data_IF_847207576922
#
_entry.id   IF_847207576922
#
_cell.length_a   1.000
_cell.length_b   1.000
_cell.length_c   1.000
_cell.angle_alpha   90.00
_cell.angle_beta   90.00
_cell.angle_gamma   90.00
#
_symmetry.space_group_name_H-M   'P 1'
#
loop_
_entity.id
_entity.type
_entity.pdbx_description
1 polymer ?
#
# COMPACT_ATOMS: atom_id res chain seq x y z
N UNK A 1 19.19 20.82 20.66
CA UNK A 1 17.64 21.52 21.24
C UNK A 1 17.70 22.44 22.01
N UNK A 2 16.35 23.40 21.35
CA UNK A 2 16.09 24.68 21.32
C UNK A 2 15.17 24.96 22.70
N UNK A 3 15.66 25.03 23.96
CA UNK A 3 14.74 25.18 25.04
C UNK A 3 13.37 26.07 25.07
N UNK A 4 12.97 26.62 23.20
CA UNK A 4 12.28 26.96 23.60
C UNK A 4 11.00 25.99 22.84
N UNK A 5 9.67 25.91 23.65
CA UNK A 5 8.80 25.04 24.04
C UNK A 5 7.89 25.16 22.07
N UNK A 6 7.31 26.31 22.11
CA UNK A 6 7.14 26.52 20.31
C UNK A 6 8.43 25.94 19.47
N UNK A 7 9.12 25.39 19.38
CA UNK A 7 9.81 25.24 18.36
C UNK A 7 10.38 23.74 18.75
N UNK A 8 9.95 23.06 19.97
CA UNK A 8 9.52 21.51 20.45
C UNK A 8 8.77 21.23 19.87
N UNK A 9 7.52 21.67 20.07
CA UNK A 9 6.03 21.44 19.46
C UNK A 9 6.38 21.30 17.44
N UNK A 10 7.10 22.32 16.84
CA UNK A 10 7.23 21.65 15.49
C UNK A 10 8.18 20.36 15.09
N UNK A 11 9.12 20.28 16.14
CA UNK A 11 10.43 19.30 15.71
C UNK A 11 9.59 18.51 16.29
N UNK A 12 8.96 17.85 17.25
CA UNK A 12 8.24 16.76 17.41
C UNK A 12 7.35 16.16 16.40
N UNK A 13 6.23 17.51 15.60
CA UNK A 13 5.50 16.97 15.03
C UNK A 13 6.44 16.65 13.43
N UNK A 14 7.34 17.34 13.10
CA UNK A 14 8.16 16.86 12.08
C UNK A 14 9.48 15.47 12.36
N UNK A 15 9.11 15.12 13.38
CA UNK A 15 9.95 13.91 13.99
C UNK A 15 8.98 12.63 13.54
N UNK A 16 7.48 12.93 14.15
CA UNK A 16 6.49 12.17 14.09
C UNK A 16 6.39 11.93 12.39
N UNK A 17 6.54 12.60 11.78
CA UNK A 17 6.50 12.33 10.07
C UNK A 17 7.56 11.79 9.35
N UNK A 18 8.73 12.32 9.84
CA UNK A 18 10.10 11.33 9.75
C UNK A 18 9.86 9.79 10.03
N UNK A 19 9.66 9.77 11.08
CA UNK A 19 9.61 8.45 11.41
C UNK A 19 8.37 7.56 11.05
N UNK A 20 7.25 8.16 10.46
CA UNK A 20 6.32 7.68 9.94
C UNK A 20 6.69 7.49 8.58
N UNK A 21 7.73 8.09 7.92
CA UNK A 21 7.92 7.94 6.05
C UNK A 21 9.10 6.63 6.37
N UNK A 22 10.24 6.75 7.56
CA UNK A 22 11.12 5.21 7.71
C UNK A 22 10.31 4.43 7.87
N UNK A 23 8.89 4.36 8.60
CA UNK A 23 7.81 2.91 9.11
C UNK A 23 7.80 2.91 7.79
N UNK A 24 7.07 3.65 6.60
CA UNK A 24 6.92 3.03 5.51
C UNK A 24 7.70 2.54 4.96
N UNK A 25 8.68 2.97 4.96
CA UNK A 25 9.92 2.43 4.17
C UNK A 25 10.24 0.70 4.38
N UNK A 26 10.05 0.55 5.67
CA UNK A 26 10.34 -0.65 5.78
C UNK A 26 9.16 -1.61 5.59
N UNK A 27 7.82 -1.05 6.07
CA UNK A 27 6.45 -1.55 5.66
C UNK A 27 6.51 -2.05 4.19
N UNK A 28 6.93 -0.89 3.05
CA UNK A 28 6.77 -1.84 1.87
C UNK A 28 7.84 -2.58 1.43
N UNK A 29 9.08 -3.14 2.11
CA UNK A 29 9.95 -4.03 1.55
C UNK A 29 9.73 -4.85 2.58
N UNK A 30 8.56 -5.13 3.99
CA UNK A 30 8.35 -6.14 4.85
C UNK A 30 7.56 -7.42 3.65
N UNK A 31 8.24 -8.75 4.30
CA UNK A 31 6.79 -9.89 3.60
C UNK A 31 5.83 -10.00 4.66
N UNK A 32 4.15 -10.32 3.97
CA UNK A 32 3.43 -10.43 4.86
C UNK A 32 3.54 -11.07 6.21
N UNK A 33 4.13 -12.51 6.00
CA UNK A 33 4.79 -13.37 6.57
C UNK A 33 5.21 -12.89 8.00
N UNK A 34 5.71 -11.84 7.83
CA UNK A 34 7.13 -11.16 8.72
C UNK A 34 6.27 -9.89 9.78
N UNK A 35 5.06 -9.48 8.90
CA UNK A 35 4.06 -8.10 9.50
C UNK A 35 3.52 -8.86 10.50
N UNK A 36 4.17 -7.77 11.92
CA UNK A 36 3.88 -7.78 13.02
C UNK A 36 3.87 -9.18 14.29
N UNK A 37 5.52 -9.60 13.82
CA UNK A 37 5.63 -10.91 13.70
C UNK A 37 5.16 -11.99 13.61
N UNK A 38 4.63 -12.01 12.52
CA UNK A 38 3.96 -13.09 12.18
C UNK A 38 2.30 -13.94 12.69
N UNK A 39 2.03 -13.43 13.78
CA UNK A 39 0.93 -14.12 14.26
C UNK A 39 -0.14 -13.98 13.75
N UNK A 40 -0.31 -12.93 12.98
CA UNK A 40 -2.04 -12.83 11.81
C UNK A 40 -1.41 -13.42 10.81
N UNK A 41 -0.59 -13.57 10.29
CA UNK A 41 -0.18 -14.93 9.06
C UNK A 41 -0.46 -16.25 9.36
N UNK A 42 -0.21 -16.62 10.62
CA UNK A 42 -0.31 -18.24 10.71
C UNK A 42 -1.90 -18.12 10.90
N UNK A 43 -3.16 -17.50 11.22
CA UNK A 43 -4.02 -17.10 11.51
C UNK A 43 -4.60 -17.44 10.20
N UNK A 44 -3.95 -16.45 8.70
CA UNK A 44 -4.91 -16.48 7.65
C UNK A 44 -4.34 -17.58 7.09
N UNK A 45 -2.82 -18.44 6.96
CA UNK A 45 -2.75 -19.98 6.53
C UNK A 45 -3.87 -20.86 6.91
N UNK A 46 -4.08 -20.75 8.31
CA UNK A 46 -4.81 -21.73 9.13
C UNK A 46 -6.55 -21.76 8.66
N UNK A 47 -7.04 -20.45 8.47
CA UNK A 47 -8.06 -19.87 7.32
C UNK A 47 -8.42 -20.11 6.21
N UNK A 48 -7.33 -20.16 5.40
CA UNK A 48 -7.02 -20.46 3.80
C UNK A 48 -6.52 -22.10 3.61
N UNK A 49 -6.12 -22.86 4.62
CA UNK A 49 -6.51 -23.79 4.69
C UNK A 49 -7.79 -24.45 4.84
N UNK A 50 -8.57 -23.86 5.85
CA UNK A 50 -10.24 -24.32 5.65
C UNK A 50 -10.93 -24.06 4.67
N UNK A 51 -11.07 -22.94 4.26
CA UNK A 51 -11.33 -22.39 3.04
C UNK A 51 -11.15 -22.87 1.90
N UNK A 52 -9.47 -23.91 1.58
CA UNK A 52 -9.74 -24.90 0.55
C UNK A 52 -10.15 -25.88 0.28
N UNK A 53 -10.80 -26.59 1.49
CA UNK A 53 -11.58 -27.54 1.24
C UNK A 53 -12.84 -27.36 0.63
N UNK A 54 -13.58 -26.12 1.08
CA UNK A 54 -14.93 -25.50 0.33
C UNK A 54 -14.35 -25.10 -1.14
N UNK A 55 -13.32 -24.52 -1.51
CA UNK A 55 -12.51 -24.42 -2.80
C UNK A 55 -12.82 -25.58 -3.50
N UNK A 56 -12.31 -26.82 -2.97
CA UNK A 56 -12.01 -27.95 -3.71
C UNK A 56 -13.29 -28.71 -4.06
N UNK A 57 -14.55 -28.01 -3.15
CA UNK A 57 -15.92 -28.93 -3.56
C UNK A 57 -16.56 -27.96 -4.97
N UNK A 58 -16.55 -26.24 -4.37
CA UNK A 58 -16.67 -25.70 -5.47
C UNK A 58 -16.15 -25.90 -6.85
N UNK A 59 -14.90 -26.32 -6.77
CA UNK A 59 -14.00 -26.70 -8.32
C UNK A 59 -15.07 -27.95 -9.31
N UNK A 60 -15.44 -28.97 -8.02
CA UNK A 60 -16.34 -29.77 -8.85
C UNK A 60 -17.62 -29.48 -9.04
N UNK A 61 -18.18 -28.49 -8.47
CA UNK A 61 -19.78 -28.23 -8.70
C UNK A 61 -19.24 -26.82 -10.07
N UNK A 62 -18.22 -26.16 -9.94
CA UNK A 62 -17.70 -25.09 -11.51
C UNK A 62 -17.58 -26.32 -12.35
N UNK A 63 -16.46 -27.16 -12.23
CA UNK A 63 -16.53 -28.10 -13.63
C UNK A 63 -17.62 -28.92 -13.88
N UNK A 64 -18.76 -29.34 -13.27
CA UNK A 64 -20.14 -29.85 -13.52
C UNK A 64 -20.79 -29.15 -14.18
N UNK A 65 -21.11 -28.05 -13.95
CA UNK A 65 -21.48 -26.71 -14.45
C UNK A 65 -21.17 -26.20 -16.01
N UNK A 66 -19.30 -26.19 -15.94
CA UNK A 66 -18.90 -25.81 -17.17
C UNK A 66 -18.95 -26.75 -18.13
N UNK A 67 -19.00 -28.23 -17.71
CA UNK A 67 -19.16 -29.60 -18.85
C UNK A 67 -20.61 -29.31 -19.42
N UNK A 68 -21.52 -29.24 -18.19
CA UNK A 68 -22.96 -28.86 -19.03
C UNK A 68 -23.40 -28.04 -19.69
N UNK A 69 -22.68 -26.97 -19.54
CA UNK A 69 -22.47 -25.47 -20.59
C UNK A 69 -22.00 -25.39 -21.63
N UNK A 70 -21.09 -26.25 -21.21
CA UNK A 70 -20.12 -26.39 -23.07
C UNK A 70 -20.01 -27.45 -23.67
N UNK A 71 -20.92 -28.54 -23.57
CA UNK A 71 -21.32 -29.56 -23.91
C UNK A 71 -22.63 -29.85 -24.29
N UNK A 72 -23.17 -29.04 -25.28
CA UNK A 72 -24.41 -29.12 -25.86
C UNK A 72 -25.33 -30.32 -25.98
N UNK A 73 -24.88 -31.55 -25.87
CA UNK A 73 -24.97 -32.86 -25.93
C UNK A 73 -23.71 -33.82 -25.67
N UNK A 74 -24.07 -34.77 -24.78
CA UNK A 74 -23.49 -36.18 -24.01
C UNK A 74 -22.64 -36.55 -25.42
N UNK A 75 -23.27 -36.40 -26.84
CA UNK A 75 -22.73 -37.11 -28.20
C UNK A 75 -21.25 -35.89 -27.87
N UNK A 76 -21.20 -35.19 -27.73
CA UNK A 76 -19.46 -34.33 -28.23
C UNK A 76 -18.82 -34.78 -26.78
N UNK A 77 -18.99 -34.95 -25.49
CA UNK A 77 -18.52 -35.61 -24.24
C UNK A 77 -17.35 -36.90 -24.76
N UNK A 78 -17.71 -37.94 -25.76
CA UNK A 78 -17.64 -38.79 -26.10
C UNK A 78 -16.24 -38.21 -27.35
N UNK A 79 -16.14 -37.61 -27.34
CA UNK A 79 -14.60 -36.73 -28.59
C UNK A 79 -13.92 -37.00 -27.49
N UNK A 80 -12.49 -38.05 -27.73
CA UNK A 80 -11.62 -38.09 -26.89
C UNK A 80 -11.16 -36.53 -26.53
N UNK A 81 -10.55 -35.86 -27.82
CA UNK A 81 -10.22 -34.91 -27.54
C UNK A 81 -10.74 -33.74 -26.52
N UNK A 82 -12.37 -34.13 -26.50
CA UNK A 82 -12.71 -32.73 -25.38
C UNK A 82 -12.55 -33.25 -24.33
N UNK A 83 -12.56 -34.90 -23.64
CA UNK A 83 -12.73 -35.23 -23.20
C UNK A 83 -11.34 -34.90 -22.39
N UNK A 84 -10.78 -35.02 -23.29
CA UNK A 84 -9.01 -34.96 -22.27
C UNK A 84 -8.71 -33.28 -22.66
N UNK A 85 -9.07 -32.66 -23.28
CA UNK A 85 -8.78 -30.99 -22.54
C UNK A 85 -9.89 -30.82 -21.32
N UNK A 86 -11.19 -31.18 -21.07
CA UNK A 86 -11.79 -31.16 -19.60
C UNK A 86 -11.20 -31.50 -18.72
N UNK A 87 -10.72 -32.70 -18.98
CA UNK A 87 -9.60 -33.12 -17.87
C UNK A 87 -8.45 -32.49 -17.59
N UNK A 88 -7.81 -31.89 -18.33
CA UNK A 88 -6.13 -31.18 -18.41
C UNK A 88 -7.20 -29.76 -17.38
N UNK A 89 -8.17 -29.04 -17.96
CA UNK A 89 -8.66 -27.74 -17.11
C UNK A 89 -8.87 -27.76 -15.66
N UNK A 90 -9.75 -29.24 -15.35
CA UNK A 90 -10.00 -30.03 -14.10
C UNK A 90 -8.91 -29.95 -13.50
N UNK A 91 -7.77 -30.74 -13.77
CA UNK A 91 -6.01 -30.74 -13.19
C UNK A 91 -5.14 -29.40 -12.82
N UNK A 92 -5.66 -28.86 -13.97
CA UNK A 92 -5.11 -27.45 -13.66
C UNK A 92 -5.27 -26.07 -12.65
N UNK A 93 -7.11 -26.10 -12.71
CA UNK A 93 -7.56 -25.73 -11.65
C UNK A 93 -7.50 -26.45 -10.41
N UNK A 94 -7.84 -27.47 -9.93
CA UNK A 94 -7.27 -28.39 -8.82
C UNK A 94 -5.68 -27.88 -8.45
N UNK A 95 -5.14 -28.10 -9.11
CA UNK A 95 -3.73 -27.54 -8.99
C UNK A 95 -3.34 -26.05 -8.61
N UNK A 96 -3.98 -25.37 -8.84
CA UNK A 96 -4.22 -23.80 -8.96
C UNK A 96 -5.22 -23.42 -7.26
N UNK A 97 -5.99 -24.27 -6.89
CA UNK A 97 -6.69 -24.17 -5.80
C UNK A 97 -5.78 -25.10 -4.45
N UNK A 98 -5.33 -25.96 -4.80
CA UNK A 98 -4.39 -26.60 -3.87
C UNK A 98 -2.75 -25.66 -3.74
N UNK A 99 -2.48 -25.12 -4.15
CA UNK A 99 -1.26 -24.38 -4.40
C UNK A 99 -1.53 -23.24 -4.43
N UNK A 100 -3.11 -22.54 -4.11
CA UNK A 100 -2.96 -21.03 -3.71
C UNK A 100 -2.27 -20.58 -3.01
N UNK A 101 -1.86 -20.90 -2.00
CA UNK A 101 -1.07 -20.17 -0.98
C UNK A 101 0.27 -19.60 -1.83
N UNK A 102 0.90 -20.47 -2.01
CA UNK A 102 2.69 -20.38 -2.96
C UNK A 102 2.07 -19.46 -4.13
N UNK A 103 0.78 -19.91 -4.49
CA UNK A 103 0.99 -18.71 -5.84
C UNK A 103 0.54 -17.15 -5.23
N UNK A 104 -0.05 -17.02 -4.30
CA UNK A 104 -0.25 -15.38 -4.04
C UNK A 104 1.03 -15.43 -3.23
N UNK A 105 1.72 -15.96 -2.48
CA UNK A 105 3.01 -15.62 -1.94
C UNK A 105 3.81 -15.30 -3.58
N UNK A 106 4.23 -16.00 -4.54
CA UNK A 106 5.07 -16.15 -5.66
C UNK A 106 4.39 -15.05 -5.92
N UNK A 107 3.41 -14.37 -6.86
CA UNK A 107 2.75 -13.10 -7.16
C UNK A 107 3.31 -12.25 -6.45
N UNK A 108 3.28 -12.38 -4.46
CA UNK A 108 3.80 -10.91 -3.86
C UNK A 108 5.65 -10.76 -4.21
N UNK A 109 6.11 -12.12 -3.98
CA UNK A 109 7.69 -12.11 -4.25
C UNK A 109 8.39 -11.20 -5.34
N UNK A 110 7.60 -11.54 -6.36
CA UNK A 110 8.02 -11.51 -7.59
C UNK A 110 7.91 -9.48 -7.75
N UNK A 111 6.49 -9.06 -7.14
CA UNK A 111 6.65 -7.54 -7.26
C UNK A 111 7.53 -6.96 -5.92
N UNK A 112 7.81 -7.73 -5.37
CA UNK A 112 8.83 -6.98 -4.12
C UNK A 112 9.89 -7.16 -4.41
N UNK A 113 10.13 -7.75 -5.66
CA UNK A 113 11.36 -8.05 -6.67
C UNK A 113 11.54 -6.61 -7.47
N UNK A 114 10.29 -6.31 -8.09
CA UNK A 114 10.27 -5.13 -8.87
C UNK A 114 10.52 -3.90 -7.95
N UNK A 115 9.84 -3.71 -6.39
CA UNK A 115 10.38 -2.73 -5.38
C UNK A 115 11.89 -2.59 -5.20
N UNK A 116 12.74 -3.71 -5.07
CA UNK A 116 13.89 -3.61 -4.62
C UNK A 116 14.61 -2.90 -5.78
N UNK A 117 14.25 -3.21 -6.87
CA UNK A 117 14.60 -2.96 -8.21
C UNK A 117 14.92 -1.05 -8.31
N UNK A 118 13.01 -0.68 -8.32
CA UNK A 118 12.61 0.87 -7.94
C UNK A 118 14.09 1.20 -7.10
N UNK A 119 14.17 0.70 -5.88
CA UNK A 119 14.79 1.80 -5.05
C UNK A 119 16.04 1.90 -5.37
N UNK A 120 16.59 0.38 -5.70
CA UNK A 120 18.31 0.33 -6.15
C UNK A 120 18.81 1.51 -7.55
N UNK A 121 17.73 1.23 -8.20
CA UNK A 121 17.68 2.47 -9.35
C UNK A 121 17.83 3.40 -9.22
N UNK A 122 16.80 4.20 -7.90
CA UNK A 122 16.80 5.48 -7.64
C UNK A 122 17.88 6.43 -6.69
N UNK A 123 18.42 4.97 -6.06
CA UNK A 123 19.52 5.83 -4.87
C UNK A 123 18.93 5.83 -3.90
N UNK A 124 18.17 5.60 -3.81
CA UNK A 124 17.34 5.98 -2.19
C UNK A 124 16.97 4.86 -1.01
N UNK A 125 18.32 5.15 -0.26
CA UNK A 125 18.70 3.86 0.75
C UNK A 125 17.50 5.02 2.21
N UNK A 126 17.70 6.39 1.65
CA UNK A 126 17.19 7.18 3.26
C UNK A 126 16.06 8.28 2.74
N UNK A 127 14.68 8.04 3.28
CA UNK A 127 14.06 9.05 2.79
C UNK A 127 14.55 10.27 3.18
N UNK A 128 14.38 11.26 2.74
CA UNK A 128 14.91 12.84 2.80
C UNK A 128 14.45 12.79 4.02
N UNK A 129 14.70 13.38 5.23
CA UNK A 129 14.37 14.30 6.26
C UNK A 129 14.28 15.57 6.44
N UNK A 130 12.43 15.60 6.43
CA UNK A 130 12.57 16.90 6.92
C UNK A 130 12.83 18.01 8.23
N UNK A 131 13.59 18.83 7.97
CA UNK A 131 14.38 19.35 9.01
C UNK A 131 13.71 21.28 9.42
N UNK A 132 13.64 21.40 10.84
CA UNK A 132 13.60 22.94 10.60
C UNK A 132 14.40 23.69 10.34
N UNK A 133 14.39 24.83 9.28
CA UNK A 133 15.25 25.68 9.25
C UNK A 133 15.28 26.86 10.17
N UNK A 134 17.14 26.90 10.36
CA UNK A 134 17.56 27.74 11.69
C UNK A 134 16.75 28.92 11.06
N UNK A 135 16.36 29.50 10.38
CA UNK A 135 16.27 31.03 9.91
C UNK A 135 14.82 30.89 10.81
N UNK A 136 14.20 29.97 10.97
CA UNK A 136 12.35 29.66 11.65
C UNK A 136 12.40 29.63 12.95
N UNK A 137 13.90 28.50 13.91
CA UNK A 137 14.36 28.38 15.09
C UNK A 137 14.66 30.03 15.71
N UNK A 138 15.38 30.67 15.28
CA UNK A 138 15.68 32.06 15.30
C UNK A 138 14.24 32.87 15.14
N UNK A 139 13.91 33.14 14.57
CA UNK A 139 12.76 33.94 14.19
C UNK A 139 11.78 33.62 15.38
N UNK A 140 11.53 32.18 15.96
CA UNK A 140 10.87 31.98 17.07
C UNK A 140 11.53 32.48 18.00
N UNK A 141 12.68 32.30 18.67
CA UNK A 141 13.56 32.70 19.40
C UNK A 141 13.72 33.97 20.29
N UNK A 142 14.02 34.27 18.85
CA UNK A 142 13.94 36.33 18.94
C UNK A 142 12.64 36.90 19.32
N UNK A 143 11.42 36.26 19.23
CA UNK A 143 9.95 37.03 19.53
C UNK A 143 9.95 37.19 20.98
N UNK A 144 9.37 38.43 20.88
CA UNK A 144 8.98 38.89 22.77
C UNK A 144 7.01 37.88 23.44
N UNK A 145 7.45 38.26 24.10
CA UNK A 145 6.36 37.45 25.38
C UNK A 145 5.21 37.28 24.52
N UNK A 146 4.06 38.79 24.04
CA UNK A 146 3.29 39.05 23.38
C UNK A 146 3.22 38.81 22.14
N UNK A 147 4.17 38.55 21.32
CA UNK A 147 4.62 37.43 19.84
C UNK A 147 4.33 36.35 19.68
N UNK A 148 5.00 35.84 21.03
CA UNK A 148 4.64 34.30 21.08
C UNK A 148 3.64 33.49 21.19
N UNK A 149 2.72 34.30 21.41
CA UNK A 149 1.13 34.06 21.74
C UNK A 149 -0.10 33.35 20.81
N UNK A 150 0.36 34.30 19.65
CA UNK A 150 -0.07 34.08 17.96
C UNK A 150 0.77 32.94 17.55
N UNK A 151 1.65 32.79 18.02
CA UNK A 151 3.17 31.82 17.21
C UNK A 151 2.96 30.44 17.77
N UNK A 152 3.00 30.67 18.95
CA UNK A 152 2.14 29.12 19.27
C UNK A 152 1.06 28.54 19.05
N UNK A 153 0.10 29.27 18.56
CA UNK A 153 -1.08 28.85 18.23
C UNK A 153 -0.93 28.43 16.57
N UNK A 154 0.05 29.07 15.74
CA UNK A 154 -0.10 28.55 14.68
C UNK A 154 0.82 27.09 14.57
N UNK A 155 2.04 27.69 15.03
CA UNK A 155 2.68 25.99 15.59
C UNK A 155 2.04 24.68 16.23
N UNK A 156 1.00 25.11 16.72
CA UNK A 156 0.35 23.89 17.67
C UNK A 156 -0.96 23.13 16.54
N UNK A 157 -1.53 24.39 15.78
CA UNK A 157 -2.22 24.39 14.56
C UNK A 157 -1.47 23.61 13.54
N UNK A 158 -0.74 23.70 13.04
CA UNK A 158 0.61 23.20 11.83
C UNK A 158 0.72 22.03 12.68
N UNK A 159 1.51 21.50 13.74
CA UNK A 159 2.24 20.31 14.26
C UNK A 159 0.53 19.32 14.26
N UNK A 160 -0.19 19.88 14.52
CA UNK A 160 -1.53 18.65 14.63
C UNK A 160 -2.08 18.60 13.46
N UNK A 161 -1.73 19.59 11.92
CA UNK A 161 -2.07 19.14 10.47
C UNK A 161 -0.74 17.77 10.33
N UNK A 162 0.92 18.22 10.64
CA UNK A 162 1.39 16.99 10.23
C UNK A 162 1.52 15.72 10.60
N UNK A 163 0.63 15.63 12.09
CA UNK A 163 0.65 14.47 13.00
C UNK A 163 -0.43 13.79 12.32
N UNK A 164 -1.47 14.78 12.21
CA UNK A 164 -2.67 13.97 11.41
C UNK A 164 -2.69 13.14 10.06
N UNK A 165 -1.44 14.26 8.68
CA UNK A 165 -1.17 13.39 7.93
C UNK A 165 -0.23 12.74 8.21
N UNK A 166 0.51 12.54 9.04
CA UNK A 166 1.54 11.37 9.24
C UNK A 166 0.70 9.93 9.27
N UNK A 167 -0.11 10.14 10.48
CA UNK A 167 -1.18 8.94 10.34
C UNK A 167 -2.13 8.81 9.32
N UNK A 168 -2.76 8.98 8.57
CA UNK A 168 -3.24 9.23 7.49
C UNK A 168 -2.77 8.28 6.22
N UNK A 169 -0.85 8.51 6.09
CA UNK A 169 0.13 8.33 5.39
C UNK A 169 0.20 6.67 5.79
N UNK A 170 0.48 6.25 6.77
CA UNK A 170 0.88 4.97 7.37
C UNK A 170 0.04 4.21 7.51
N UNK A 171 -1.52 4.56 7.73
CA UNK A 171 -2.56 3.96 7.52
C UNK A 171 -3.19 3.51 6.45
N UNK A 172 -2.67 4.19 5.30
CA UNK A 172 -2.67 3.86 3.72
C UNK A 172 -1.99 2.36 3.68
N UNK A 173 -0.65 2.29 3.68
CA UNK A 173 -0.11 1.31 4.08
C UNK A 173 -0.28 0.13 4.85
N UNK A 174 -0.50 0.40 5.97
CA UNK A 174 -1.32 -0.89 7.63
C UNK A 174 -2.43 -1.23 6.26
N UNK A 175 -3.61 -0.43 5.36
CA UNK A 175 -4.71 -1.00 4.74
C UNK A 175 -4.39 -2.00 3.91
N UNK A 176 -3.22 -1.46 3.07
CA UNK A 176 -2.51 -3.02 2.08
C UNK A 176 -2.40 -4.21 2.47
N UNK A 177 -1.83 -4.49 3.73
CA UNK A 177 -1.41 -5.69 4.37
C UNK A 177 -2.72 -6.08 4.45
N UNK A 178 -3.57 -5.53 4.86
CA UNK A 178 -5.09 -6.05 5.71
C UNK A 178 -6.22 -7.00 4.15
N UNK A 179 -5.48 -6.07 3.36
CA UNK A 179 -6.16 -6.73 1.99
C UNK A 179 -5.57 -7.29 1.53
N UNK A 180 -4.15 -7.69 1.33
CA UNK A 180 -3.17 -8.70 1.25
C UNK A 180 -3.42 -9.76 1.87
N UNK A 181 -4.08 -9.77 3.08
CA UNK A 181 -4.49 -10.96 3.99
C UNK A 181 -5.98 -11.53 3.51
N UNK A 182 -7.07 -10.56 3.49
CA UNK A 182 -8.37 -11.21 2.96
C UNK A 182 -8.24 -11.76 1.71
N UNK A 183 -7.28 -10.85 0.80
CA UNK A 183 -7.12 -12.32 -0.54
C UNK A 183 -6.38 -13.10 -0.32
N UNK A 184 -5.61 -13.60 0.53
CA UNK A 184 -5.18 -14.64 0.68
C UNK A 184 -5.80 -15.60 1.59
N UNK A 185 -6.64 -15.66 2.52
CA UNK A 185 -7.50 -16.29 2.98
C UNK A 185 -8.68 -16.42 2.48
N UNK A 186 -9.03 -16.08 1.48
CA UNK A 186 -10.30 -16.35 0.53
C UNK A 186 -10.18 -17.19 -0.63
N UNK A 187 -8.79 -16.85 -1.11
CA UNK A 187 -8.32 -17.43 -2.57
C UNK A 187 -8.76 -18.95 -2.87
N UNK A 188 -9.15 -19.92 -1.86
CA UNK A 188 -9.23 -21.22 -2.42
C UNK A 188 -10.76 -20.91 -3.67
N UNK A 189 -11.50 -19.55 -3.27
CA UNK A 189 -13.42 -19.68 -3.86
C UNK A 189 -13.20 -19.21 -4.90
N UNK A 190 -12.44 -18.05 -5.45
CA UNK A 190 -12.59 -17.92 -6.96
C UNK A 190 -11.16 -18.12 -7.03
N UNK A 191 -9.95 -19.09 -6.88
CA UNK A 191 -9.20 -19.76 -8.26
C UNK A 191 -10.14 -20.97 -8.25
N UNK A 192 -11.60 -21.80 -7.43
CA UNK A 192 -12.10 -22.62 -7.83
C UNK A 192 -12.80 -22.51 -9.02
N UNK A 193 -13.30 -21.27 -9.33
CA UNK A 193 -13.61 -20.90 -10.69
C UNK A 193 -12.74 -21.01 -12.06
N UNK A 194 -11.61 -21.61 -11.99
CA UNK A 194 -11.11 -21.91 -13.18
C UNK A 194 -11.43 -23.31 -13.64
N UNK A 195 -12.32 -24.04 -12.80
CA UNK A 195 -12.57 -25.03 -13.11
C UNK A 195 -14.00 -24.92 -14.46
N UNK A 196 -14.55 -24.12 -14.45
CA UNK A 196 -15.63 -23.81 -15.37
C UNK A 196 -15.26 -23.15 -16.40
N UNK A 197 -15.61 -22.96 -17.65
CA UNK A 197 -15.48 -21.73 -18.95
C UNK A 197 -16.29 -20.46 -18.35
N UNK A 198 -17.44 -20.69 -18.17
CA UNK A 198 -18.42 -19.47 -17.54
C UNK A 198 -17.75 -18.85 -16.55
N UNK A 199 -17.31 -19.66 -15.97
CA UNK A 199 -16.73 -18.76 -14.22
C UNK A 199 -15.38 -18.38 -14.39
N UNK A 200 -14.74 -18.90 -15.37
CA UNK A 200 -12.99 -18.53 -15.23
C UNK A 200 -12.96 -17.16 -14.94
N UNK A 201 -13.71 -16.39 -15.81
CA UNK A 201 -13.35 -15.05 -15.48
C UNK A 201 -13.23 -14.24 -13.79
N UNK A 202 -14.14 -14.71 -13.03
CA UNK A 202 -14.40 -14.20 -11.72
C UNK A 202 -12.63 -14.73 -11.24
N UNK A 203 -12.08 -15.80 -11.23
CA UNK A 203 -10.43 -16.29 -11.43
C UNK A 203 -9.56 -15.46 -11.74
N UNK A 204 -10.22 -15.03 -12.94
CA UNK A 204 -9.19 -14.28 -13.89
C UNK A 204 -9.25 -12.78 -13.26
N UNK A 205 -10.38 -12.20 -12.57
CA UNK A 205 -10.43 -11.06 -11.72
C UNK A 205 -9.35 -10.83 -10.30
N UNK A 206 -9.76 -12.30 -10.60
CA UNK A 206 -9.54 -12.07 -8.68
C UNK A 206 -8.09 -12.00 -8.15
N UNK A 207 -6.96 -12.86 -9.64
CA UNK A 207 -5.85 -12.69 -9.80
C UNK A 207 -5.29 -11.34 -9.82
N UNK A 208 -6.02 -10.66 -10.50
CA UNK A 208 -5.39 -9.38 -11.60
C UNK A 208 -5.71 -8.35 -10.15
N UNK A 209 -6.83 -8.60 -9.24
CA UNK A 209 -7.25 -7.64 -8.35
C UNK A 209 -5.92 -7.53 -6.67
N UNK A 210 -5.47 -8.98 -6.80
CA UNK A 210 -4.83 -9.35 -5.66
C UNK A 210 -3.05 -8.89 -6.67
N UNK A 211 -2.78 -9.29 -7.61
CA UNK A 211 -1.68 -8.10 -8.35
C UNK A 211 -1.67 -6.99 -8.35
N UNK A 212 -2.44 -6.37 -8.41
CA UNK A 212 -2.95 -4.86 -8.54
C UNK A 212 -2.39 -4.34 -6.70
N UNK A 213 -3.32 -5.46 -5.12
CA UNK A 213 -2.65 -5.14 -4.36
C UNK A 213 -1.42 -4.94 -4.34
N UNK A 214 -0.76 -6.32 -4.63
CA UNK A 214 0.70 -6.55 -4.50
C UNK A 214 1.49 -4.50 -5.44
N UNK A 215 1.00 -4.82 -6.41
CA UNK A 215 1.84 -3.64 -7.45
C UNK A 215 1.39 -2.34 -6.45
N UNK A 216 0.24 -2.12 -5.52
CA UNK A 216 0.80 -0.63 -4.77
C UNK A 216 1.44 -0.36 -4.16
N UNK A 217 2.07 -1.01 -3.60
CA UNK A 217 3.54 -0.75 -2.66
C UNK A 217 4.62 -0.40 -3.87
N UNK A 218 4.91 -0.82 -5.22
CA UNK A 218 5.47 -0.17 -5.96
C UNK A 218 4.99 1.51 -6.19
N UNK A 219 3.89 1.59 -6.39
CA UNK A 219 3.42 2.88 -7.03
C UNK A 219 3.26 3.58 -5.42
N UNK A 220 3.85 3.67 -4.36
CA UNK A 220 4.21 4.05 -3.23
C UNK A 220 5.04 4.60 -3.22
N UNK A 221 6.17 3.47 -3.30
CA UNK A 221 7.92 3.84 -3.31
C UNK A 221 7.81 4.80 -4.84
N UNK A 222 7.35 4.82 -6.27
CA UNK A 222 7.35 5.46 -6.51
C UNK A 222 7.22 6.87 -6.31
N UNK A 223 5.91 6.89 -5.69
CA UNK A 223 5.79 8.67 -5.23
C UNK A 223 6.18 9.05 -4.42
N UNK A 224 6.71 8.55 -2.93
CA UNK A 224 7.60 8.53 -1.72
C UNK A 224 9.27 9.13 -2.95
N UNK A 225 9.59 8.58 -4.02
CA UNK A 225 10.71 9.24 -4.58
C UNK A 225 10.68 9.78 -5.88
N UNK A 226 9.15 10.45 -6.56
CA UNK A 226 8.82 11.22 -7.21
C UNK A 226 9.06 12.63 -5.90
N UNK A 227 8.15 12.05 -4.60
CA UNK A 227 8.02 13.82 -3.58
C UNK A 227 9.42 13.73 -3.37
N UNK A 228 10.35 13.04 -2.90
CA UNK A 228 11.47 13.52 -2.22
C UNK A 228 12.36 14.66 -3.55
N UNK A 229 12.29 14.15 -5.14
CA UNK A 229 12.81 15.32 -5.87
C UNK A 229 11.61 16.43 -6.01
N UNK A 230 10.82 16.70 -5.71
CA UNK A 230 9.62 17.69 -5.12
C UNK A 230 10.29 19.09 -4.46
N UNK A 231 9.73 17.60 -3.05
CA UNK A 231 10.25 18.71 -1.98
C UNK A 231 11.76 18.81 -1.61
N UNK A 232 12.56 18.82 -2.73
CA UNK A 232 14.33 18.37 -2.43
C UNK A 232 14.61 20.52 -1.72
N UNK A 233 13.67 20.82 -2.26
CA UNK A 233 14.25 22.40 -2.27
C UNK A 233 13.01 22.76 -0.76
N UNK A 234 13.61 23.24 0.29
CA UNK A 234 13.12 23.62 1.61
C UNK A 234 12.06 24.42 0.79
N UNK A 235 11.19 24.96 2.03
CA UNK A 235 9.75 26.27 1.53
C UNK A 235 10.94 27.09 2.08
N UNK A 236 10.40 28.46 0.66
CA UNK A 236 11.09 29.62 0.65
C UNK A 236 10.44 30.41 2.29
N UNK A 237 11.45 30.67 2.52
CA UNK A 237 11.78 31.35 4.08
C UNK A 237 11.86 33.15 3.53
N UNK A 238 10.97 34.00 4.07
CA UNK A 238 11.09 35.84 3.82
C UNK A 238 12.27 36.31 5.11
N UNK A 239 13.27 36.71 4.78
CA UNK A 239 13.69 36.87 6.47
C UNK A 239 13.20 38.42 6.71
N UNK A 240 12.66 39.00 5.93
CA UNK A 240 11.65 40.22 6.35
C UNK A 240 10.33 40.55 6.88
N UNK A 241 9.76 39.17 6.72
CA UNK A 241 8.10 38.75 7.20
C UNK A 241 8.57 38.98 8.83
N UNK A 242 7.36 39.70 9.50
CA UNK A 242 7.50 39.23 10.91
C UNK A 242 6.97 37.67 11.06
N UNK A 243 7.56 37.78 12.26
CA UNK A 243 7.85 36.03 12.58
C UNK A 243 6.75 35.05 12.31
N UNK A 244 5.45 35.80 13.06
CA UNK A 244 4.05 35.09 12.81
C UNK A 244 3.80 34.85 11.61
N UNK A 245 4.39 35.65 10.32
CA UNK A 245 3.99 35.77 9.30
C UNK A 245 4.93 34.33 8.10
N UNK A 246 5.88 34.28 9.06
CA UNK A 246 7.00 34.01 8.43
C UNK A 246 6.91 32.25 8.70
N UNK A 247 6.76 31.55 9.99
CA UNK A 247 6.30 30.77 10.26
C UNK A 247 4.87 30.70 9.66
N UNK A 248 3.86 30.45 9.90
CA UNK A 248 2.69 30.21 8.73
C UNK A 248 2.89 30.19 7.39
N UNK A 249 3.38 30.99 7.17
CA UNK A 249 3.98 30.77 5.22
C UNK A 249 4.92 29.61 5.17
N UNK A 250 5.53 29.45 5.70
CA UNK A 250 6.55 27.53 6.14
C UNK A 250 5.63 26.53 6.55
N UNK A 251 5.00 26.89 7.49
CA UNK A 251 4.23 25.32 7.94
C UNK A 251 3.08 25.56 6.58
N UNK A 252 2.45 26.42 6.45
CA UNK A 252 1.24 26.49 4.77
C UNK A 252 2.15 25.69 4.22
N UNK A 253 3.07 25.87 3.46
CA UNK A 253 4.19 25.11 2.47
C UNK A 253 4.74 23.88 2.28
N UNK A 254 5.06 23.89 3.66
CA UNK A 254 5.27 22.20 4.34
C UNK A 254 3.99 21.26 4.59
N UNK A 255 2.72 21.78 4.86
CA UNK A 255 1.96 21.21 4.99
C UNK A 255 1.21 21.08 3.54
N UNK A 256 1.07 21.69 2.59
CA UNK A 256 0.65 21.75 1.23
C UNK A 256 1.44 20.65 0.41
N UNK A 257 3.57 20.52 1.00
CA UNK A 257 3.78 19.23 0.25
C UNK A 257 3.76 18.19 0.84
N UNK A 258 3.22 17.87 2.40
CA UNK A 258 2.62 16.86 2.78
C UNK A 258 1.54 16.31 2.18
N UNK A 259 0.67 17.20 2.45
CA UNK A 259 -0.72 16.82 1.47
C UNK A 259 -0.73 16.35 0.16
N UNK A 260 0.32 16.73 -0.84
CA UNK A 260 0.72 16.33 -2.26
C UNK A 260 1.12 14.72 -1.81
N UNK A 261 2.21 14.39 -1.02
CA UNK A 261 2.73 12.93 -0.99
C UNK A 261 1.57 12.06 -0.19
N UNK A 262 0.67 12.76 0.73
CA UNK A 262 -0.47 12.11 1.00
C UNK A 262 -1.89 11.70 0.14
N UNK A 263 -1.44 12.53 -0.54
CA UNK A 263 -2.69 12.54 -2.09
C UNK A 263 -1.87 11.21 -2.90
N UNK A 264 -0.91 11.00 -3.49
CA UNK A 264 -0.01 10.64 -4.13
C UNK A 264 -0.19 9.27 -3.75
N UNK A 265 -0.02 9.03 -2.28
CA UNK A 265 0.23 7.53 -1.76
C UNK A 265 -1.53 6.97 -1.70
N UNK A 266 -2.44 7.52 -1.11
CA UNK A 266 -3.92 7.58 -1.34
C UNK A 266 -4.67 7.39 -2.58
N UNK A 267 -3.78 7.83 -3.56
CA UNK A 267 -4.14 7.57 -5.16
C UNK A 267 -3.46 6.16 -5.87
N UNK A 268 -2.53 5.56 -4.96
CA UNK A 268 -1.92 4.53 -5.35
C UNK A 268 -2.67 3.50 -5.65
N UNK A 269 -3.80 2.66 -4.65
CA UNK A 269 -4.82 1.64 -5.48
C UNK A 269 -5.59 1.65 -6.45
N UNK A 270 -6.33 3.40 -6.46
CA UNK A 270 -6.48 3.40 -7.89
C UNK A 270 -5.93 3.14 -8.81
N UNK A 271 -4.36 4.49 -8.98
CA UNK A 271 -3.45 4.07 -10.15
C UNK A 271 -3.64 2.73 -10.52
N UNK A 272 -3.11 1.44 -9.63
CA UNK A 272 -2.72 0.41 -10.31
C UNK A 272 -4.20 -0.41 -10.56
N UNK A 273 -5.42 -0.02 -9.94
CA UNK A 273 -6.26 -1.00 -10.45
C UNK A 273 -7.05 -0.53 -12.18
N UNK A 274 -7.03 0.76 -12.05
CA UNK A 274 -6.93 1.40 -13.83
C UNK A 274 -6.03 0.81 -14.76
N UNK A 275 -4.56 0.79 -14.22
CA UNK A 275 -3.44 0.01 -14.97
C UNK A 275 -3.94 -1.20 -15.34
N UNK A 276 -4.55 -1.88 -14.64
CA UNK A 276 -4.91 -3.78 -14.27
C UNK A 276 -6.29 -4.16 -15.01
N UNK A 277 -6.84 -2.56 -15.37
CA UNK A 277 -7.87 -2.61 -16.30
C UNK A 277 -9.54 -3.13 -15.41
N UNK A 278 -9.28 -2.65 -13.79
CA UNK A 278 -10.06 -2.92 -12.56
C UNK A 278 -10.96 -1.99 -12.63
#
# INVERSE_FOLDING_TARGET
>A
MSDNWIVQNLENALKTWNDKLSEIWQLITQSPEQFKGGTIWNVIVDIHGAVQAIGLALLVLFFVVGVMKTCGSFAEVKKPEHALKLFIRFALAKGVVTYGLELMMALFNIVQGLISTIMNAAGFGSAAQTVLPQEIVTAVEDCGFFESIPLWAVTLIGGLFITILSFIMIMSVYGRFFRLYLYTAIAPVPLSTFAGEPSQNVGKSFIKSYAAVCLEGAIIVLACIIFSLFADSPPAVDPNAAPVSMVWSYIGELVFNMLVLVGAVKMADRVVREMMGL
#
